data_IF_327703034454
#
_entry.id   IF_327703034454
#
_cell.length_a   1.000
_cell.length_b   1.000
_cell.length_c   1.000
_cell.angle_alpha   90.00
_cell.angle_beta   90.00
_cell.angle_gamma   90.00
#
_symmetry.space_group_name_H-M   'P 1'
#
loop_
_entity.id
_entity.type
_entity.pdbx_description
1 polymer ?
#
# COMPACT_ATOMS: atom_id res chain seq x y z
N UNK A 1 7.38 -10.03 13.51
CA UNK A 1 6.69 -11.11 13.37
C UNK A 1 5.49 -10.94 12.89
N UNK A 2 4.38 -9.80 13.56
CA UNK A 2 3.03 -10.09 13.23
C UNK A 2 2.79 -9.07 12.06
N UNK A 3 3.59 -8.21 11.55
CA UNK A 3 3.36 -7.53 10.79
C UNK A 3 4.03 -8.13 9.32
N UNK A 4 4.90 -8.75 9.56
CA UNK A 4 5.32 -9.43 8.48
C UNK A 4 4.26 -11.03 7.57
N UNK A 5 3.40 -11.25 8.72
CA UNK A 5 2.22 -12.05 8.31
C UNK A 5 0.66 -11.42 7.71
N UNK A 6 0.64 -10.24 8.65
CA UNK A 6 0.06 -9.56 8.07
C UNK A 6 -0.16 -9.21 6.59
N UNK A 7 1.05 -8.28 6.37
CA UNK A 7 1.74 -8.00 5.09
C UNK A 7 1.62 -9.55 4.00
N UNK A 8 2.45 -10.23 4.25
CA UNK A 8 1.50 -11.57 3.33
C UNK A 8 0.12 -12.02 3.25
N UNK A 9 -0.95 -12.05 4.59
CA UNK A 9 -2.18 -12.15 4.53
C UNK A 9 -2.73 -11.25 3.37
N UNK A 10 -2.38 -9.79 3.59
CA UNK A 10 -2.84 -8.86 2.47
C UNK A 10 -2.75 -9.20 0.86
N UNK A 11 -1.13 -9.38 0.79
CA UNK A 11 -0.69 -9.54 -0.76
C UNK A 11 -1.60 -10.69 -1.47
N UNK A 12 -1.53 -12.16 -0.24
CA UNK A 12 -2.53 -12.76 -0.41
C UNK A 12 -4.28 -13.10 -0.78
N UNK A 13 -4.78 -11.69 -0.22
CA UNK A 13 -6.30 -11.04 -0.39
C UNK A 13 -6.03 -10.48 -1.80
N UNK A 14 -4.73 -9.67 -2.28
CA UNK A 14 -4.70 -8.54 -3.64
C UNK A 14 -4.71 -9.82 -4.40
N UNK A 15 -4.30 -10.87 -4.37
CA UNK A 15 -3.97 -11.45 -5.49
C UNK A 15 -5.22 -12.28 -5.67
N UNK A 16 -5.97 -13.10 -4.65
CA UNK A 16 -7.52 -13.59 -5.27
C UNK A 16 -8.58 -12.52 -5.35
N UNK A 17 -8.23 -10.88 -5.53
CA UNK A 17 -9.39 -10.54 -5.71
C UNK A 17 -9.22 -10.09 -7.14
N UNK A 18 -7.74 -9.72 -7.66
CA UNK A 18 -7.00 -9.50 -8.95
C UNK A 18 -7.52 -10.56 -9.42
N UNK A 19 -7.41 -11.48 -9.51
CA UNK A 19 -7.27 -13.26 -9.95
C UNK A 19 -8.09 -13.33 -11.34
N UNK A 20 -9.57 -12.33 -11.47
CA UNK A 20 -10.31 -12.58 -12.25
C UNK A 20 -10.45 -11.51 -13.62
N UNK A 21 -9.63 -10.41 -13.49
CA UNK A 21 -9.90 -9.62 -14.08
C UNK A 21 -8.59 -8.89 -14.52
N UNK A 22 -7.66 -8.90 -13.70
CA UNK A 22 -6.24 -8.02 -13.30
C UNK A 22 -5.23 -8.74 -13.34
N UNK A 23 -4.82 -10.12 -14.18
CA UNK A 23 -4.00 -11.03 -14.06
C UNK A 23 -2.38 -9.84 -13.88
N UNK A 24 -2.47 -9.30 -14.11
CA UNK A 24 -1.21 -8.06 -13.69
C UNK A 24 -1.12 -7.95 -12.27
N UNK A 25 -1.61 -8.00 -11.83
CA UNK A 25 -1.78 -7.55 -10.29
C UNK A 25 -1.76 -8.54 -9.23
N UNK A 26 -2.45 -9.89 -9.96
CA UNK A 26 -2.29 -11.06 -9.27
C UNK A 26 -0.80 -11.48 -9.23
N UNK A 27 0.01 -11.52 -10.42
CA UNK A 27 1.21 -12.19 -10.86
C UNK A 27 1.95 -11.52 -9.69
N UNK A 28 2.19 -9.91 -9.83
CA UNK A 28 2.79 -8.98 -8.83
C UNK A 28 2.41 -9.07 -7.56
N UNK A 29 1.26 -9.66 -7.17
CA UNK A 29 1.37 -9.80 -5.87
C UNK A 29 2.08 -11.27 -5.37
N UNK A 30 1.61 -12.14 -6.02
CA UNK A 30 2.32 -13.73 -6.03
C UNK A 30 4.11 -12.83 -5.65
N UNK A 31 4.11 -12.76 -7.34
CA UNK A 31 6.13 -12.24 -6.86
C UNK A 31 6.59 -11.56 -5.87
N UNK A 32 5.92 -10.34 -4.99
CA UNK A 32 5.51 -9.73 -3.82
C UNK A 32 5.75 -10.88 -2.46
N UNK A 33 4.99 -11.85 -2.75
CA UNK A 33 4.85 -12.75 -1.57
C UNK A 33 5.97 -13.47 -1.56
N UNK A 34 6.98 -13.85 -2.38
CA UNK A 34 7.76 -14.83 -2.32
C UNK A 34 9.46 -13.81 -1.87
N UNK A 35 9.17 -12.07 -2.66
CA UNK A 35 10.11 -11.26 -2.12
C UNK A 35 10.00 -10.87 -1.01
N UNK A 36 9.07 -11.32 -0.07
CA UNK A 36 8.50 -10.76 1.55
C UNK A 36 8.99 -11.74 2.59
N UNK A 37 9.55 -12.94 1.98
CA UNK A 37 9.60 -14.43 2.50
C UNK A 37 10.84 -14.09 2.29
N UNK A 38 11.86 -13.55 1.63
CA UNK A 38 13.32 -13.48 1.70
C UNK A 38 13.33 -12.08 2.34
N UNK A 39 12.79 -10.81 3.33
CA UNK A 39 12.89 -9.96 4.00
C UNK A 39 12.24 -10.61 5.49
N UNK A 40 13.16 -9.84 6.12
CA UNK A 40 13.20 -10.06 7.97
C UNK A 40 12.77 -8.71 8.80
N UNK A 41 12.79 -7.22 8.30
CA UNK A 41 12.06 -6.27 8.42
C UNK A 41 11.57 -5.59 8.03
N UNK A 42 10.69 -4.42 8.65
CA UNK A 42 10.12 -2.92 8.06
C UNK A 42 11.28 -2.46 6.88
N UNK A 43 12.25 -2.28 7.65
CA UNK A 43 13.71 -1.61 7.35
C UNK A 43 13.68 -2.04 5.68
N UNK A 44 14.06 -3.35 5.55
CA UNK A 44 14.30 -4.31 4.56
C UNK A 44 13.08 -3.84 3.58
N UNK A 45 11.99 -4.23 4.20
CA UNK A 45 10.69 -3.40 2.84
C UNK A 45 11.09 -2.23 2.28
N UNK A 46 11.18 -0.98 3.00
CA UNK A 46 11.64 0.21 3.08
C UNK A 46 12.53 0.35 1.91
N UNK A 47 13.71 -0.27 1.94
CA UNK A 47 14.56 -0.43 0.73
C UNK A 47 14.26 -0.88 -0.33
N UNK A 48 13.04 -1.85 -0.44
CA UNK A 48 12.78 -3.03 -1.62
C UNK A 48 11.20 -1.69 -1.99
N UNK A 49 11.38 -1.29 -2.86
CA UNK A 49 9.96 -0.84 -3.22
C UNK A 49 8.98 -1.37 -4.30
N UNK A 50 9.26 -2.87 -4.11
CA UNK A 50 8.66 -3.94 -5.23
C UNK A 50 7.26 -3.96 -4.43
N UNK A 51 7.61 -4.50 -2.94
CA UNK A 51 6.53 -4.53 -2.26
C UNK A 51 5.52 -3.65 -2.14
N UNK A 52 5.83 -2.19 -2.08
CA UNK A 52 5.15 -0.62 -2.17
C UNK A 52 4.45 -0.95 -3.55
N UNK A 53 4.91 -0.94 -4.34
CA UNK A 53 4.82 -1.00 -6.09
C UNK A 53 3.58 -1.70 -5.65
N UNK A 54 3.53 -3.21 -5.52
CA UNK A 54 2.66 -3.59 -5.68
C UNK A 54 0.89 -3.14 -5.39
N UNK A 55 1.15 -2.37 -4.04
CA UNK A 55 0.19 -1.91 -3.84
C UNK A 55 -0.43 -0.57 -4.44
N UNK A 56 0.45 0.12 -5.01
CA UNK A 56 0.34 1.38 -5.97
C UNK A 56 -0.30 0.48 -6.72
N UNK A 57 0.12 -0.19 -7.91
CA UNK A 57 -0.53 -0.61 -8.52
C UNK A 57 -1.76 -1.47 -8.74
N UNK A 58 -2.17 -2.11 -7.38
CA UNK A 58 -3.62 -2.28 -6.84
C UNK A 58 -4.87 -0.96 -6.85
N UNK A 59 -4.00 0.03 -6.18
CA UNK A 59 -4.61 1.23 -6.16
C UNK A 59 -4.96 2.14 -7.16
N UNK A 60 -4.05 1.95 -8.93
CA UNK A 60 -3.76 2.43 -9.97
C UNK A 60 -5.65 1.99 -10.53
N UNK A 61 -5.83 0.72 -10.27
CA UNK A 61 -6.70 -0.31 -11.15
C UNK A 61 -7.95 0.34 -10.65
N UNK A 62 -8.35 1.64 -9.44
CA UNK A 62 -9.37 1.95 -9.15
C UNK A 62 -10.69 1.58 -8.52
N UNK A 63 -10.68 0.39 -8.54
CA UNK A 63 -11.91 -0.54 -8.20
C UNK A 63 -12.13 -0.64 -6.45
N UNK A 64 -13.37 -0.54 -6.40
CA UNK A 64 -13.41 -0.13 -4.73
C UNK A 64 -13.05 -1.10 -3.80
N UNK A 65 -12.90 -2.19 -4.12
CA UNK A 65 -12.08 -3.38 -3.89
C UNK A 65 -10.58 -3.57 -3.68
N UNK A 66 -10.23 -3.64 -4.74
CA UNK A 66 -8.28 -3.23 -4.89
C UNK A 66 -8.22 -2.00 -4.42
N UNK A 67 -8.71 -1.07 -4.27
CA UNK A 67 -8.50 0.22 -3.63
C UNK A 67 -8.38 0.52 -2.19
N UNK A 68 -9.50 -0.58 -1.29
CA UNK A 68 -9.91 -0.66 -0.51
C UNK A 68 -8.28 -1.69 0.06
N UNK A 69 -8.32 -2.40 -0.48
CA UNK A 69 -7.14 -3.31 -0.05
C UNK A 69 -5.39 -2.60 0.07
N UNK A 70 -5.20 -1.92 -0.72
CA UNK A 70 -4.45 -1.46 -1.27
C UNK A 70 -4.00 -0.24 -0.37
N UNK A 71 -5.31 0.53 -0.38
CA UNK A 71 -4.84 1.68 1.08
C UNK A 71 -5.24 1.02 2.33
N UNK A 72 -5.68 -0.02 2.97
CA UNK A 72 -5.16 -0.39 4.26
C UNK A 72 -3.92 -0.79 4.40
N UNK A 73 -3.55 -1.19 3.24
CA UNK A 73 -1.57 -2.08 3.38
C UNK A 73 -1.17 -1.01 2.89
N UNK A 74 -1.18 0.27 2.27
CA UNK A 74 -0.41 1.46 2.50
C UNK A 74 -0.47 1.94 4.24
N UNK A 75 -1.08 2.14 4.60
CA UNK A 75 -1.42 2.53 6.01
C UNK A 75 -0.80 1.28 6.71
N UNK A 76 -0.66 0.44 6.81
CA UNK A 76 0.17 -0.31 7.94
C UNK A 76 1.61 -0.38 7.35
N UNK A 77 2.11 -0.09 6.15
CA UNK A 77 3.31 -0.04 5.62
C UNK A 77 4.10 1.14 6.23
N UNK A 78 3.21 2.14 6.31
CA UNK A 78 3.48 3.67 6.94
C UNK A 78 4.04 3.15 8.64
N UNK A 79 2.35 3.10 9.13
CA UNK A 79 3.16 2.95 10.64
C UNK A 79 3.92 2.10 10.94
N UNK A 80 4.68 1.28 10.16
CA UNK A 80 6.15 0.37 10.55
C UNK A 80 7.37 0.84 10.33
N UNK A 81 6.79 1.83 9.23
CA UNK A 81 8.17 2.94 9.09
C UNK A 81 8.65 1.82 7.80
N UNK A 82 7.90 1.23 6.99
CA UNK A 82 8.15 -0.06 5.93
C UNK A 82 7.90 0.79 4.78
N UNK A 83 8.49 2.24 4.62
CA UNK A 83 8.18 2.98 3.38
C UNK A 83 9.54 4.03 3.49
N UNK A 84 9.97 3.84 1.72
CA UNK A 84 10.38 5.14 2.00
C UNK A 84 10.03 6.67 1.84
N UNK A 85 10.92 7.57 2.27
CA UNK A 85 11.06 9.12 1.92
C UNK A 85 10.66 9.43 0.53
N UNK A 86 11.11 8.82 -0.13
CA UNK A 86 11.37 8.98 -1.73
C UNK A 86 10.15 8.59 -2.32
N UNK A 87 9.02 8.16 -1.71
CA UNK A 87 8.36 7.23 -2.03
C UNK A 87 7.00 7.64 -1.68
N UNK A 88 6.67 9.08 -0.90
CA UNK A 88 5.64 9.43 -0.45
C UNK A 88 4.93 10.20 -1.45
N UNK A 89 5.63 11.70 -2.43
CA UNK A 89 5.07 11.89 -4.06
C UNK A 89 4.34 10.87 -4.47
N UNK A 90 4.65 9.81 -4.76
CA UNK A 90 3.77 8.43 -5.23
C UNK A 90 2.10 8.35 -4.59
N UNK A 91 2.73 8.41 -3.43
CA UNK A 91 1.46 7.76 -2.59
C UNK A 91 0.09 8.95 -2.21
N UNK A 92 1.13 10.24 -2.07
CA UNK A 92 -0.23 11.24 -2.12
C UNK A 92 -0.52 11.54 -3.43
N UNK A 93 -0.03 11.14 -4.83
CA UNK A 93 -0.87 11.14 -6.30
C UNK A 93 -2.10 9.97 -6.01
N UNK A 94 -1.77 9.37 -5.55
CA UNK A 94 -2.67 7.95 -5.42
C UNK A 94 -3.78 8.33 -4.45
N UNK A 95 -3.09 8.96 -3.55
CA UNK A 95 -4.22 9.71 -2.71
C UNK A 95 -5.01 10.58 -2.83
N UNK A 96 -4.79 11.10 -3.61
CA UNK A 96 -5.49 12.27 -4.38
C UNK A 96 -6.38 11.81 -5.28
N UNK A 97 -5.87 10.95 -6.49
CA UNK A 97 -6.97 10.25 -7.35
C UNK A 97 -8.27 9.71 -6.32
N UNK A 98 -8.01 8.87 -5.15
CA UNK A 98 -8.87 8.21 -4.42
C UNK A 98 -9.56 9.09 -4.13
N UNK A 99 -9.50 10.36 -3.67
CA UNK A 99 -10.33 11.18 -2.70
C UNK A 99 -11.75 11.44 -4.11
N UNK A 100 -11.08 11.75 -5.14
CA UNK A 100 -12.21 11.50 -5.71
C UNK A 100 -13.56 10.51 -6.15
N UNK A 101 -13.30 9.23 -5.94
CA UNK A 101 -13.81 8.33 -6.01
C UNK A 101 -15.04 8.47 -5.19
N UNK A 102 -16.02 8.02 -5.04
CA UNK A 102 -17.40 8.22 -4.15
C UNK A 102 -17.65 7.18 -3.49
N UNK A 103 -17.50 5.92 -3.43
CA UNK A 103 -17.23 4.85 -2.12
C UNK A 103 -16.80 5.51 -0.79
N UNK A 104 -17.70 5.62 0.24
CA UNK A 104 -17.73 6.03 1.55
C UNK A 104 -16.28 4.96 2.26
N UNK A 105 -15.99 4.27 1.40
CA UNK A 105 -14.73 3.32 2.31
C UNK A 105 -13.58 3.82 1.87
N UNK A 106 -13.30 3.73 0.58
CA UNK A 106 -12.56 4.26 -0.06
C UNK A 106 -11.98 5.59 0.43
N UNK A 107 -13.02 6.39 0.47
CA UNK A 107 -12.76 7.71 1.04
C UNK A 107 -12.32 7.62 2.48
N UNK A 108 -13.20 7.11 3.51
CA UNK A 108 -12.05 7.06 4.73
C UNK A 108 -10.74 6.21 4.66
N UNK A 109 -10.77 5.47 4.19
CA UNK A 109 -9.27 5.10 3.93
C UNK A 109 -8.57 6.22 3.65
N UNK A 110 -8.48 7.08 2.55
CA UNK A 110 -7.79 7.82 2.05
C UNK A 110 -7.72 9.16 3.03
N UNK A 111 -8.56 9.58 3.90
CA UNK A 111 -8.60 10.48 4.69
C UNK A 111 -7.74 9.92 5.66
N UNK A 112 -7.85 8.31 6.34
CA UNK A 112 -7.07 7.70 7.55
C UNK A 112 -5.67 7.63 7.07
N UNK A 113 -5.58 7.23 5.59
CA UNK A 113 -4.00 7.38 4.79
C UNK A 113 -3.35 8.96 5.56
N UNK A 114 -4.02 9.82 5.22
CA UNK A 114 -3.64 11.16 5.07
C UNK A 114 -2.79 11.50 6.36
N UNK A 115 -4.21 11.28 7.48
CA UNK A 115 -3.82 11.33 8.88
C UNK A 115 -2.63 10.61 9.20
N UNK A 116 -2.27 9.28 8.79
CA UNK A 116 -0.91 8.36 9.17
C UNK A 116 0.23 9.24 8.50
N UNK A 117 0.31 9.87 7.46
CA UNK A 117 1.40 10.45 7.05
C UNK A 117 1.61 11.56 7.86
N UNK A 118 0.71 12.28 8.38
CA UNK A 118 0.87 13.91 9.23
C UNK A 118 1.68 13.16 10.21
N UNK A 119 1.18 11.99 11.20
CA UNK A 119 2.06 11.24 12.29
C UNK A 119 3.07 10.58 12.05
N UNK A 120 3.30 9.98 10.82
CA UNK A 120 4.83 9.55 10.41
C UNK A 120 5.90 10.45 10.36
N UNK A 121 7.52 9.43 10.16
CA UNK A 121 8.13 9.92 9.67
C UNK A 121 7.99 10.67 8.31
N UNK A 122 6.81 10.07 7.20
CA UNK A 122 6.29 10.71 6.00
C UNK A 122 6.06 12.28 6.48
N UNK A 123 5.95 12.76 7.55
CA UNK A 123 5.25 14.16 7.43
C UNK A 123 6.58 14.89 6.44
N UNK A 124 5.50 15.70 5.53
CA UNK A 124 5.83 16.83 4.24
C UNK A 124 6.60 17.95 5.01
N UNK A 125 8.16 18.15 4.78
CA UNK A 125 9.05 18.83 5.37
C UNK A 125 8.55 20.49 5.11
N UNK A 126 7.52 20.55 4.12
CA UNK A 126 6.90 21.69 3.74
C UNK A 126 6.08 22.46 4.86
N UNK A 127 5.68 21.28 5.58
CA UNK A 127 4.56 22.25 6.95
C UNK A 127 5.24 21.66 7.92
N UNK A 128 6.69 22.04 8.24
CA UNK A 128 7.01 21.85 9.40
C UNK A 128 7.59 23.42 10.14
#
# INVERSE_FOLDING_TARGET
MAFMAVLESDLRALSAEARRRYPAVKDGAEHAILKLRSLSSPSEIAHNEDILRIFLMACEVRTVKLSVIGLSCLQKLISHDAVAPSALKAILSTLKEHAEISDESVQLKTLQTILIILQSHLHPESER
#
